data_IF_370316627919
#
_entry.id   IF_370316627919
#
_cell.length_a   1.000
_cell.length_b   1.000
_cell.length_c   1.000
_cell.angle_alpha   90.00
_cell.angle_beta   90.00
_cell.angle_gamma   90.00
#
_symmetry.space_group_name_H-M   'P 1'
#
loop_
_entity.id
_entity.type
_entity.pdbx_description
1 polymer ?
#
# COMPACT_ATOMS: atom_id res chain seq x y z
N UNK A 1 -0.59 16.79 9.74
CA UNK A 1 -0.67 16.48 8.65
C UNK A 1 -1.20 15.41 8.07
N UNK A 2 -2.13 15.38 7.11
CA UNK A 2 -3.11 14.38 6.35
C UNK A 2 -2.30 14.04 5.70
N UNK A 3 -1.77 12.40 5.55
CA UNK A 3 -0.82 12.68 4.76
C UNK A 3 -1.31 11.48 3.88
N UNK A 4 -1.22 11.93 2.52
CA UNK A 4 -1.65 11.03 1.43
C UNK A 4 -1.06 9.82 1.11
N UNK A 5 -2.29 8.50 1.08
CA UNK A 5 -1.62 7.53 0.70
C UNK A 5 -0.23 7.65 -0.40
N UNK A 6 0.45 6.45 -0.43
CA UNK A 6 1.25 6.67 -1.87
C UNK A 6 0.48 5.85 -3.22
N UNK A 7 0.66 5.99 -4.07
CA UNK A 7 -0.27 5.64 -5.25
C UNK A 7 -0.23 4.42 -5.25
N UNK A 8 0.87 3.36 -4.73
CA UNK A 8 1.20 1.88 -5.16
C UNK A 8 1.59 1.06 -3.62
N UNK A 9 1.01 -0.01 -3.26
CA UNK A 9 1.58 -0.83 -2.34
C UNK A 9 2.09 -2.26 -2.28
N UNK A 10 2.59 -2.45 -1.79
CA UNK A 10 3.33 -3.78 -1.68
C UNK A 10 2.22 -4.36 -1.58
N UNK A 11 1.94 -5.80 -2.13
CA UNK A 11 0.79 -7.02 -1.58
C UNK A 11 1.31 -7.74 -0.26
N UNK A 12 0.48 -7.56 0.36
CA UNK A 12 1.11 -8.75 2.10
C UNK A 12 1.01 -9.92 1.29
N UNK A 13 0.62 -10.36 0.00
CA UNK A 13 0.78 -11.80 -0.15
C UNK A 13 2.22 -12.05 -0.91
N UNK A 14 3.41 -10.86 -1.29
CA UNK A 14 3.95 -11.29 -2.32
C UNK A 14 3.91 -10.90 -3.65
N UNK A 15 3.07 -10.60 -4.06
CA UNK A 15 2.63 -10.99 -5.71
C UNK A 15 2.90 -9.34 -6.52
N UNK A 16 3.80 -8.81 -5.73
CA UNK A 16 4.50 -7.09 -6.19
C UNK A 16 3.65 -5.73 -5.72
N UNK A 17 3.56 -4.80 -6.58
CA UNK A 17 2.79 -3.97 -6.39
C UNK A 17 1.16 -3.96 -6.52
N UNK A 18 0.51 -3.47 -6.07
CA UNK A 18 -1.25 -3.02 -5.76
C UNK A 18 -1.08 -1.37 -6.16
N UNK A 19 -2.74 -1.23 -6.77
CA UNK A 19 -3.01 -0.04 -7.16
C UNK A 19 -3.49 0.97 -6.07
N UNK A 20 -3.74 1.85 -5.75
CA UNK A 20 -4.65 2.84 -4.42
C UNK A 20 -5.79 3.09 -5.22
N UNK A 21 -6.53 2.37 -4.12
CA UNK A 21 -8.15 2.39 -4.48
C UNK A 21 -8.55 3.87 -4.63
N UNK A 22 -9.44 4.41 -5.56
CA UNK A 22 -10.34 6.21 -5.13
C UNK A 22 -11.48 5.73 -5.16
N UNK A 23 -12.29 6.62 -4.51
CA UNK A 23 -13.41 6.88 -4.81
C UNK A 23 -13.84 7.62 -6.26
N UNK A 24 -15.06 6.85 -6.99
CA UNK A 24 -15.40 6.60 -8.40
C UNK A 24 -15.82 8.54 -9.03
N UNK A 25 -16.56 9.24 -7.69
CA UNK A 25 -17.13 10.28 -8.24
C UNK A 25 -15.91 11.75 -8.23
N UNK A 26 -14.68 11.46 -7.36
CA UNK A 26 -13.68 12.71 -7.14
C UNK A 26 -12.39 11.96 -7.63
N UNK A 27 -12.37 11.08 -8.14
CA UNK A 27 -11.10 10.13 -8.57
C UNK A 27 -9.74 10.50 -7.75
N UNK A 28 -9.96 11.14 -6.54
CA UNK A 28 -8.68 11.36 -5.88
C UNK A 28 -8.47 11.47 -4.39
N UNK A 29 -10.03 11.05 -3.66
CA UNK A 29 -10.38 10.57 -2.40
C UNK A 29 -10.39 8.70 -2.36
N UNK A 30 -8.95 8.61 -1.50
CA UNK A 30 -8.64 7.30 -1.49
C UNK A 30 -10.15 6.67 -0.78
N UNK A 31 -9.67 5.32 -1.40
CA UNK A 31 -11.09 4.57 -0.82
C UNK A 31 -10.64 3.84 0.39
N UNK A 32 -11.40 4.24 2.04
CA UNK A 32 -11.43 3.71 2.98
C UNK A 32 -11.71 2.54 3.25
N UNK A 33 -11.62 1.47 4.24
CA UNK A 33 -12.46 0.64 4.51
C UNK A 33 -13.35 0.78 6.33
N UNK A 34 -13.83 0.06 6.74
CA UNK A 34 -14.83 0.43 8.01
C UNK A 34 -13.98 0.71 9.31
N UNK A 35 -13.11 0.66 9.02
CA UNK A 35 -11.40 0.74 9.90
C UNK A 35 -11.01 1.62 9.85
N UNK A 36 -11.10 2.60 8.57
CA UNK A 36 -10.22 3.82 8.09
C UNK A 36 -8.88 3.32 7.20
N UNK A 37 -8.88 2.18 6.83
CA UNK A 37 -7.27 1.91 6.28
C UNK A 37 -7.73 2.16 4.67
N UNK A 38 -6.79 2.51 4.15
CA UNK A 38 -6.09 2.63 2.84
C UNK A 38 -6.75 1.17 1.96
N UNK A 39 -7.05 1.28 0.69
CA UNK A 39 -7.79 -0.02 0.24
C UNK A 39 -6.57 0.33 -1.26
N UNK A 40 -6.13 -0.83 -1.55
CA UNK A 40 -5.17 -1.41 -2.49
C UNK A 40 -5.60 -2.47 -3.42
N UNK A 41 -5.64 -2.61 -5.06
CA UNK A 41 -5.68 -3.26 -5.37
C UNK A 41 -5.03 -4.15 -6.16
N UNK A 42 -4.63 -5.35 -5.77
CA UNK A 42 -3.32 -6.36 -6.83
C UNK A 42 -3.79 -6.56 -7.72
N UNK A 43 -2.72 -6.28 -8.37
CA UNK A 43 -3.09 -6.37 -10.21
C UNK A 43 -2.63 -7.88 -10.34
N UNK A 44 -2.11 -8.55 -9.92
CA UNK A 44 -1.64 -9.82 -10.16
C UNK A 44 -2.55 -10.70 -9.56
N UNK A 45 -2.48 -10.78 -8.34
CA UNK A 45 -3.41 -11.85 -6.76
C UNK A 45 -5.05 -11.52 -7.32
N UNK A 46 -5.43 -10.63 -7.89
CA UNK A 46 -6.75 -9.60 -8.30
C UNK A 46 -7.62 -10.04 -6.97
N UNK A 47 -7.09 -9.22 -6.15
CA UNK A 47 -7.96 -9.32 -4.44
C UNK A 47 -7.19 -7.58 -3.99
N UNK A 48 -8.21 -7.09 -3.02
CA UNK A 48 -8.32 -5.93 -2.76
C UNK A 48 -7.32 -6.18 -1.06
N UNK A 49 -6.67 -5.17 -0.47
CA UNK A 49 -5.94 -5.83 0.88
C UNK A 49 -5.73 -3.86 1.26
N UNK A 50 -5.48 -3.85 2.71
CA UNK A 50 -5.71 -2.89 3.48
C UNK A 50 -4.73 -2.52 3.96
N UNK A 51 -4.02 -1.28 3.95
CA UNK A 51 -2.84 -0.47 4.52
C UNK A 51 -3.52 0.64 5.45
N UNK A 52 -2.92 0.56 6.89
CA UNK A 52 -3.05 1.67 7.88
C UNK A 52 -2.60 2.84 7.17
N UNK A 53 -2.94 3.93 7.39
CA UNK A 53 -2.46 5.30 7.22
C UNK A 53 -1.32 5.05 8.21
N UNK A 54 0.00 5.24 7.64
CA UNK A 54 1.11 5.57 8.82
C UNK A 54 0.79 6.62 9.17
N UNK A 55 0.25 6.95 9.98
CA UNK A 55 0.56 8.26 11.38
C UNK A 55 2.47 8.34 10.82
N UNK A 56 3.07 8.83 10.06
CA UNK A 56 4.69 9.11 9.93
C UNK A 56 5.42 7.62 10.81
N UNK A 57 5.42 6.69 10.62
CA UNK A 57 6.12 5.33 10.45
C UNK A 57 6.60 4.77 9.26
N UNK A 58 8.00 5.34 9.21
CA UNK A 58 8.21 4.83 7.62
C UNK A 58 8.75 3.13 8.47
N UNK A 59 8.18 2.14 7.98
CA UNK A 59 8.38 0.80 8.24
C UNK A 59 9.20 0.49 7.02
N UNK A 60 10.58 0.68 7.38
CA UNK A 60 12.22 0.16 6.91
C UNK A 60 11.43 -1.77 6.14
N UNK A 61 11.44 -1.61 4.94
CA UNK A 61 11.84 -3.15 4.61
C UNK A 61 12.30 -3.05 3.33
N UNK A 62 13.03 -2.44 3.61
CA UNK A 62 14.54 -2.95 2.57
C UNK A 62 15.35 -3.61 3.51
N UNK A 63 14.88 -5.14 3.27
CA UNK A 63 15.34 -6.07 4.23
C UNK A 63 15.91 -7.15 3.20
N UNK A 64 16.73 -7.22 2.56
CA UNK A 64 17.82 -8.08 1.98
C UNK A 64 18.57 -7.53 0.97
N UNK A 65 19.89 -6.96 1.08
CA UNK A 65 21.24 -7.36 0.54
C UNK A 65 22.70 -7.08 1.37
N UNK A 66 22.71 -7.41 2.11
CA UNK A 66 24.22 -7.60 2.87
C UNK A 66 24.59 -8.90 2.86
N UNK A 67 25.96 -8.72 2.32
CA UNK A 67 26.77 -9.64 2.51
C UNK A 67 27.07 -10.93 1.41
N UNK A 68 28.01 -10.78 0.10
CA UNK A 68 28.61 -11.67 -0.29
C UNK A 68 30.02 -11.28 -0.38
N UNK A 69 31.38 -11.46 0.44
CA UNK A 69 32.30 -10.84 0.42
C UNK A 69 33.20 -12.22 -0.64
N UNK A 70 33.80 -11.63 -1.94
CA UNK A 70 34.90 -12.72 -2.59
C UNK A 70 35.69 -11.73 -2.93
#
# INVERSE_FOLDING_TARGET
MNAYPPKEHQCKHGHGKGVLLVDIETETRPALDTHGHWQYYCLHGHHVFAVRPAMAESSEEEKQKVISMA
#
